data_IF_480045991321
#
_entry.id   IF_480045991321
#
_cell.length_a   1.000
_cell.length_b   1.000
_cell.length_c   1.000
_cell.angle_alpha   90.00
_cell.angle_beta   90.00
_cell.angle_gamma   90.00
#
_symmetry.space_group_name_H-M   'P 1'
#
loop_
_entity.id
_entity.type
_entity.pdbx_description
1 polymer ?
#
# COMPACT_ATOMS: atom_id res chain seq x y z
N UNK A 1 -5.63 13.99 7.53
CA UNK A 1 -6.90 12.65 7.45
C UNK A 1 -7.37 13.08 8.10
N UNK A 2 -8.65 12.95 8.30
CA UNK A 2 -9.82 12.96 9.52
C UNK A 2 -10.37 11.31 9.23
N UNK A 3 -11.04 11.48 10.52
CA UNK A 3 -11.39 9.60 10.59
C UNK A 3 -12.45 9.01 9.23
N UNK A 4 -13.07 9.86 8.95
CA UNK A 4 -13.79 9.53 8.13
C UNK A 4 -13.27 8.98 6.20
N UNK A 5 -11.73 9.66 6.32
CA UNK A 5 -10.94 9.80 4.86
C UNK A 5 -10.57 8.09 5.46
N UNK A 6 -10.10 8.23 6.91
CA UNK A 6 -9.51 6.48 7.02
C UNK A 6 -10.78 5.37 6.29
N UNK A 7 -11.74 5.74 6.82
CA UNK A 7 -12.87 4.42 6.54
C UNK A 7 -13.10 4.45 5.35
N UNK A 8 -13.28 5.10 4.68
CA UNK A 8 -13.71 5.19 2.96
C UNK A 8 -12.30 4.50 2.51
N UNK A 9 -11.21 5.27 3.03
CA UNK A 9 -9.56 4.07 2.24
C UNK A 9 -9.87 2.84 2.96
N UNK A 10 -9.95 2.77 3.63
CA UNK A 10 -10.01 0.98 4.75
C UNK A 10 -11.41 0.19 3.45
N UNK A 11 -12.38 0.80 3.22
CA UNK A 11 -13.71 0.34 2.25
C UNK A 11 -12.62 0.51 1.02
N UNK A 12 -12.30 0.92 0.44
CA UNK A 12 -11.88 1.03 -0.78
C UNK A 12 -10.68 -0.35 -1.36
N UNK A 13 -9.58 -0.19 0.06
CA UNK A 13 -8.81 -1.21 0.11
C UNK A 13 -9.52 -2.70 -0.06
N UNK A 14 -10.00 -2.57 0.91
CA UNK A 14 -11.01 -4.03 0.89
C UNK A 14 -11.78 -4.52 -0.12
N UNK A 15 -12.55 -3.69 -0.95
CA UNK A 15 -13.29 -4.19 -1.95
C UNK A 15 -12.34 -4.31 -3.47
N UNK A 16 -11.21 -3.62 -3.27
CA UNK A 16 -9.83 -3.61 -4.22
C UNK A 16 -9.21 -4.89 -3.90
N UNK A 17 -9.60 -5.78 -2.48
CA UNK A 17 -8.58 -6.62 -2.31
C UNK A 17 -9.29 -7.94 -2.81
N UNK A 18 -10.92 -7.90 -2.17
CA UNK A 18 -12.09 -9.07 -2.57
C UNK A 18 -11.87 -8.74 -4.08
N UNK A 19 -11.73 -8.16 -5.21
CA UNK A 19 -11.97 -8.16 -6.49
C UNK A 19 -10.74 -9.09 -7.03
N UNK A 20 -9.40 -8.61 -6.96
CA UNK A 20 -8.71 -9.38 -7.02
C UNK A 20 -8.36 -10.77 -6.36
N UNK A 21 -8.97 -11.36 -5.39
CA UNK A 21 -9.06 -12.41 -4.66
C UNK A 21 -10.14 -13.39 -5.57
N UNK A 22 -11.70 -12.02 -6.23
CA UNK A 22 -12.60 -13.14 -6.30
C UNK A 22 -12.55 -13.28 -8.12
N UNK A 23 -11.42 -12.80 -8.77
CA UNK A 23 -10.60 -13.44 -9.94
C UNK A 23 -9.45 -14.58 -9.50
N UNK A 24 -9.38 -14.98 -8.51
CA UNK A 24 -8.20 -16.01 -8.06
C UNK A 24 -8.97 -17.27 -7.54
N UNK A 25 -8.36 -19.17 -8.21
CA UNK A 25 -8.60 -19.24 -7.38
C UNK A 25 -8.06 -20.03 -5.95
N UNK A 26 -7.72 -18.80 -5.16
CA UNK A 26 -7.04 -18.60 -3.86
C UNK A 26 -7.72 -18.40 -2.73
N UNK A 27 -7.52 -19.13 -1.30
CA UNK A 27 -8.00 -18.99 -0.10
C UNK A 27 -7.82 -17.70 0.21
N UNK A 28 -8.32 -17.46 1.16
CA UNK A 28 -8.01 -16.19 1.66
C UNK A 28 -7.08 -16.01 2.33
N UNK A 29 -6.36 -16.86 3.13
CA UNK A 29 -4.83 -17.24 3.62
C UNK A 29 -4.14 -17.10 2.91
N UNK A 30 -4.14 -17.61 1.34
CA UNK A 30 -3.06 -17.54 0.41
C UNK A 30 -3.16 -16.21 -0.14
N UNK A 31 -4.54 -15.40 -0.20
CA UNK A 31 -4.28 -13.78 -0.50
C UNK A 31 -3.88 -12.76 0.34
N UNK A 32 -4.04 -13.32 1.77
CA UNK A 32 -4.10 -12.35 2.43
C UNK A 32 -2.15 -11.89 2.34
N UNK A 33 -1.44 -12.79 2.27
CA UNK A 33 0.27 -12.52 2.27
C UNK A 33 0.98 -11.79 0.81
N UNK A 34 0.13 -11.70 -0.31
CA UNK A 34 0.11 -11.26 -1.05
C UNK A 34 -0.36 -9.35 -0.92
N UNK A 35 -1.56 -9.18 -0.58
CA UNK A 35 -2.19 -8.37 -0.47
C UNK A 35 -1.06 -7.81 0.52
N UNK A 36 -0.26 -8.29 1.50
CA UNK A 36 0.01 -7.33 2.58
C UNK A 36 1.27 -6.85 2.19
N UNK A 37 1.86 -8.11 1.62
CA UNK A 37 3.28 -7.54 0.60
C UNK A 37 2.95 -6.38 -0.23
N UNK A 38 2.35 -6.20 -0.75
CA UNK A 38 2.09 -4.78 -1.89
C UNK A 38 1.65 -3.75 -0.77
N UNK A 39 1.42 -3.40 -0.19
CA UNK A 39 0.38 -2.61 1.20
C UNK A 39 2.13 -2.40 1.67
N UNK A 40 2.87 -3.20 1.68
CA UNK A 40 4.52 -3.07 2.56
C UNK A 40 5.38 -2.21 1.60
N UNK A 41 5.24 -2.53 0.42
CA UNK A 41 6.22 -2.34 -1.01
C UNK A 41 5.78 -1.22 -0.94
N UNK A 42 4.81 -0.95 -1.16
CA UNK A 42 3.82 0.56 -1.15
C UNK A 42 4.43 1.67 0.14
N UNK A 43 4.33 1.15 1.19
CA UNK A 43 4.70 1.88 2.38
C UNK A 43 6.50 1.91 2.12
N UNK A 44 7.10 0.71 2.19
CA UNK A 44 8.67 0.99 1.90
C UNK A 44 8.94 2.20 0.68
N UNK A 45 8.48 1.82 -0.35
CA UNK A 45 8.36 3.19 -1.34
C UNK A 45 7.95 4.39 -1.22
N UNK A 46 7.06 4.52 -0.47
CA UNK A 46 7.00 5.98 0.14
C UNK A 46 7.92 6.34 0.72
N UNK A 47 8.62 5.89 1.83
CA UNK A 47 9.44 6.06 2.66
C UNK A 47 10.93 6.28 1.94
N UNK A 48 10.98 5.45 1.21
CA UNK A 48 12.21 5.91 0.00
C UNK A 48 11.94 6.99 -0.81
N UNK A 49 10.86 7.08 -1.49
CA UNK A 49 10.83 8.93 -2.10
C UNK A 49 11.08 9.54 -1.10
N UNK A 50 10.99 10.17 0.16
CA UNK A 50 11.19 11.21 0.96
C UNK A 50 12.53 11.29 1.36
N UNK A 51 13.36 9.92 1.31
CA UNK A 51 14.82 10.05 1.97
C UNK A 51 15.49 10.62 0.65
N UNK A 52 14.86 9.65 -0.55
CA UNK A 52 15.25 10.35 -1.77
C UNK A 52 15.58 11.96 -2.31
N UNK A 53 14.49 12.38 -1.73
CA UNK A 53 14.09 14.04 -1.54
C UNK A 53 15.33 14.71 -0.76
N UNK A 54 14.99 14.56 0.54
CA UNK A 54 16.24 14.95 1.62
C UNK A 54 17.08 15.09 1.06
N UNK A 55 17.92 13.84 0.59
CA UNK A 55 19.61 13.22 0.01
C UNK A 55 19.57 14.50 -1.04
N UNK A 56 18.68 14.43 -2.23
CA UNK A 56 19.36 15.04 -3.36
C UNK A 56 19.06 16.79 -3.10
N UNK A 57 18.16 16.92 -2.40
CA UNK A 57 18.48 18.65 -1.59
C UNK A 57 19.72 18.75 -0.78
N UNK A 58 20.24 17.50 -0.04
CA UNK A 58 21.29 17.86 0.79
C UNK A 58 22.91 17.71 -0.30
N UNK A 59 22.71 17.76 -1.61
CA UNK A 59 23.65 17.16 -2.66
C UNK A 59 24.28 18.44 -2.78
N UNK A 60 25.25 18.79 -2.87
CA UNK A 60 26.34 20.17 -3.57
C UNK A 60 26.36 19.83 -4.53
N UNK A 61 26.11 21.14 -5.02
CA UNK A 61 26.05 21.84 -6.54
C UNK A 61 27.27 21.73 -7.38
#
# INVERSE_FOLDING_TARGET
MTGEQLRQLETKLWTAADQLRANSKLTASEYSFPVLGLIFLRHAFNRYKNAEAQIVEALPV
#
